data_IF_651034035125
#
_entry.id   IF_651034035125
#
_cell.length_a   1.000
_cell.length_b   1.000
_cell.length_c   1.000
_cell.angle_alpha   90.00
_cell.angle_beta   90.00
_cell.angle_gamma   90.00
#
_symmetry.space_group_name_H-M   'P 1'
#
loop_
_entity.id
_entity.type
_entity.pdbx_description
1 polymer ?
#
# COMPACT_ATOMS: atom_id res chain seq x y z
N UNK A 1 -20.35 4.01 -24.51
CA UNK A 1 -19.30 4.71 -23.28
C UNK A 1 -18.60 3.78 -22.97
N UNK A 2 -17.50 3.72 -22.54
CA UNK A 2 -17.05 2.09 -21.62
C UNK A 2 -17.41 2.01 -20.24
N UNK A 3 -18.00 0.72 -19.95
CA UNK A 3 -18.60 0.33 -18.94
C UNK A 3 -17.71 0.06 -18.00
N UNK A 4 -17.55 0.27 -16.67
CA UNK A 4 -16.22 -0.10 -16.02
C UNK A 4 -17.08 -0.80 -14.62
N UNK A 5 -16.71 -2.14 -15.07
CA UNK A 5 -16.68 -2.57 -13.84
C UNK A 5 -15.84 -3.49 -13.27
N UNK A 6 -16.41 -2.61 -11.96
CA UNK A 6 -15.89 -2.35 -10.48
C UNK A 6 -15.79 -3.99 -9.97
N UNK A 7 -15.07 -4.71 -9.10
CA UNK A 7 -14.67 -5.65 -8.42
C UNK A 7 -15.90 -5.85 -7.25
N UNK A 8 -17.09 -6.21 -7.48
CA UNK A 8 -18.32 -6.83 -6.67
C UNK A 8 -17.80 -6.95 -5.08
N UNK A 9 -16.46 -7.82 -5.29
CA UNK A 9 -16.02 -8.20 -3.82
C UNK A 9 -15.31 -7.44 -3.43
N UNK A 10 -14.81 -6.49 -3.96
CA UNK A 10 -13.73 -5.41 -3.03
C UNK A 10 -12.38 -5.51 -2.75
N UNK A 11 -11.84 -7.07 -3.45
CA UNK A 11 -10.50 -7.62 -3.04
C UNK A 11 -9.61 -6.51 -3.67
N UNK A 12 -10.04 -6.13 -4.92
CA UNK A 12 -9.03 -4.70 -6.06
C UNK A 12 -8.74 -4.07 -4.85
N UNK A 13 -9.89 -3.16 -4.01
CA UNK A 13 -9.93 -2.06 -3.27
C UNK A 13 -8.95 -2.70 -2.46
N UNK A 14 -9.34 -3.69 -1.72
CA UNK A 14 -8.16 -4.26 -0.17
C UNK A 14 -6.74 -4.09 -1.00
N UNK A 15 -6.30 -4.87 -2.16
CA UNK A 15 -4.89 -4.57 -2.12
C UNK A 15 -4.05 -3.33 -2.69
N UNK A 16 -5.08 -2.41 -3.47
CA UNK A 16 -4.87 -1.06 -3.62
C UNK A 16 -4.41 -0.21 -2.10
N UNK A 17 -5.23 -0.54 -1.15
CA UNK A 17 -5.48 -0.42 0.26
C UNK A 17 -3.82 -0.64 0.92
N UNK A 18 -3.57 -1.94 0.46
CA UNK A 18 -2.67 -2.35 0.88
C UNK A 18 -1.21 -2.18 0.86
N UNK A 19 -1.16 -2.07 -0.49
CA UNK A 19 -0.23 -1.34 -1.66
C UNK A 19 -0.05 0.33 -0.66
N UNK A 20 -0.88 0.90 -0.83
CA UNK A 20 -0.76 2.27 -0.61
C UNK A 20 -0.21 2.39 0.48
N UNK A 21 -0.45 1.74 1.66
CA UNK A 21 -0.45 1.74 3.63
C UNK A 21 1.31 1.22 3.56
N UNK A 22 1.65 0.58 2.32
CA UNK A 22 2.78 -0.04 2.51
C UNK A 22 4.03 1.45 2.08
N UNK A 23 3.48 1.94 1.03
CA UNK A 23 4.58 3.03 0.36
C UNK A 23 4.38 3.86 1.19
N UNK A 24 3.42 4.33 2.41
CA UNK A 24 3.08 5.48 3.10
C UNK A 24 3.89 4.80 4.11
N UNK A 25 3.60 3.77 4.69
CA UNK A 25 4.31 3.27 6.62
C UNK A 25 5.88 2.85 6.37
N UNK A 26 6.66 2.73 5.01
CA UNK A 26 7.88 1.75 5.11
C UNK A 26 8.88 3.29 5.42
N UNK A 27 8.89 4.73 4.06
CA UNK A 27 9.90 6.02 4.30
C UNK A 27 9.13 6.88 5.61
N UNK A 28 8.19 6.01 6.21
CA UNK A 28 7.82 6.94 7.57
C UNK A 28 8.28 6.39 8.44
N UNK A 29 8.78 4.53 8.32
CA UNK A 29 9.06 4.00 9.79
C UNK A 29 11.20 4.26 9.58
N UNK A 30 11.51 3.92 8.29
CA UNK A 30 12.57 4.28 8.25
C UNK A 30 13.16 5.60 8.28
N UNK A 31 12.73 6.65 8.08
CA UNK A 31 12.89 8.31 8.59
C UNK A 31 12.40 8.65 9.65
N UNK A 32 12.02 7.55 10.71
CA UNK A 32 12.11 7.67 12.41
C UNK A 32 13.11 7.00 12.59
N UNK A 33 13.33 5.96 12.31
CA UNK A 33 14.64 5.39 12.95
C UNK A 33 15.90 6.41 13.63
N UNK A 34 15.79 6.99 12.44
CA UNK A 34 17.65 8.31 12.66
C UNK A 34 16.27 9.25 13.47
N UNK A 35 15.45 9.39 13.83
CA UNK A 35 15.21 9.81 15.03
C UNK A 35 15.49 9.12 16.44
N UNK A 36 15.54 7.80 16.25
CA UNK A 36 15.47 7.39 17.48
C UNK A 36 16.96 6.99 17.81
N UNK A 37 17.86 7.52 16.96
CA UNK A 37 19.15 7.52 17.24
C UNK A 37 19.79 8.83 17.54
N UNK A 38 19.61 9.57 18.58
CA UNK A 38 19.94 10.89 19.02
C UNK A 38 21.79 11.06 18.65
N UNK A 39 21.79 11.61 17.46
CA UNK A 39 23.41 12.07 17.43
C UNK A 39 23.61 12.58 18.71
N UNK A 40 24.33 12.20 19.59
CA UNK A 40 25.08 13.09 20.28
C UNK A 40 25.58 13.84 19.88
N UNK A 41 25.66 14.84 19.97
CA UNK A 41 26.47 16.13 19.62
C UNK A 41 27.56 16.08 20.89
N UNK A 42 28.75 15.52 20.51
CA UNK A 42 29.53 15.64 21.29
C UNK A 42 30.41 16.43 20.78
N UNK A 43 30.25 17.42 19.94
CA UNK A 43 31.07 18.80 19.64
C UNK A 43 30.44 19.69 20.18
N UNK A 44 31.15 19.60 21.32
CA UNK A 44 31.70 21.31 22.09
C UNK A 44 32.44 20.88 23.57
N UNK A 45 32.26 22.18 24.36
CA UNK A 45 32.95 22.81 25.46
C UNK A 45 32.47 21.67 26.63
N UNK A 46 32.74 20.67 27.49
CA UNK A 46 32.74 19.87 28.54
C UNK A 46 32.10 20.77 29.63
N UNK A 47 32.32 21.70 29.64
CA UNK A 47 31.82 22.34 30.97
C UNK A 47 30.72 22.45 31.34
N UNK A 48 30.41 22.23 32.84
CA UNK A 48 29.14 22.16 33.29
C UNK A 48 28.08 23.31 33.16
N UNK A 49 28.66 24.60 32.86
CA UNK A 49 27.42 25.87 32.77
C UNK A 49 27.32 25.71 30.86
N UNK A 50 28.05 25.41 30.19
CA UNK A 50 28.21 25.21 28.76
C UNK A 50 26.96 24.19 28.75
N UNK A 51 27.21 22.59 29.45
CA UNK A 51 26.13 21.43 29.21
C UNK A 51 24.68 22.33 29.89
N UNK A 52 24.70 23.05 30.91
CA UNK A 52 23.55 23.63 31.24
C UNK A 52 23.25 24.61 30.38
N UNK A 53 23.53 25.50 29.96
CA UNK A 53 23.12 26.57 28.49
C UNK A 53 22.94 25.50 27.61
N UNK A 54 23.25 24.70 27.28
CA UNK A 54 22.56 23.68 26.02
C UNK A 54 21.30 23.07 26.15
N UNK A 55 21.14 22.54 27.63
CA UNK A 55 19.58 22.55 27.78
C UNK A 55 18.66 23.37 28.00
N UNK A 56 19.27 24.50 28.64
CA UNK A 56 17.86 25.77 28.40
C UNK A 56 17.43 26.06 27.05
N UNK A 57 18.56 26.17 25.82
CA UNK A 57 18.49 26.30 24.92
C UNK A 57 17.70 25.53 24.06
N UNK A 58 17.44 24.57 24.80
CA UNK A 58 16.40 23.49 23.51
C UNK A 58 15.00 24.10 23.71
N UNK A 59 14.30 24.23 22.90
CA UNK A 59 13.17 25.11 22.47
C UNK A 59 12.27 24.02 23.51
N UNK A 60 11.81 24.97 24.44
CA UNK A 60 10.58 24.26 25.56
C UNK A 60 9.31 23.78 25.35
N UNK A 61 8.97 24.13 23.48
CA UNK A 61 7.45 23.98 23.07
C UNK A 61 7.56 22.77 22.04
N UNK A 62 8.48 22.73 21.30
CA UNK A 62 8.64 21.77 20.14
C UNK A 62 9.81 20.78 20.73
N UNK A 63 9.05 19.90 22.23
CA UNK A 63 10.05 18.84 22.59
C UNK A 63 10.46 17.83 21.28
N UNK A 64 11.53 17.36 21.18
CA UNK A 64 11.47 16.04 19.80
C UNK A 64 11.05 15.11 21.07
N UNK A 65 11.22 14.87 21.86
CA UNK A 65 10.41 13.86 23.28
C UNK A 65 9.02 13.82 22.14
N UNK A 66 7.98 14.90 22.72
CA UNK A 66 6.75 14.53 22.54
C UNK A 66 6.18 14.90 20.51
N UNK A 67 7.42 15.47 19.91
CA UNK A 67 7.18 14.92 18.19
C UNK A 67 7.42 13.53 18.13
N UNK A 68 8.41 12.71 18.93
CA UNK A 68 9.02 10.90 19.03
C UNK A 68 7.52 10.74 19.21
N UNK A 69 7.31 11.11 20.18
CA UNK A 69 5.77 10.01 20.61
C UNK A 69 4.60 10.36 19.99
N UNK A 70 4.34 11.03 19.18
CA UNK A 70 3.56 11.46 18.24
C UNK A 70 3.46 10.59 17.01
N UNK A 71 4.98 10.65 16.59
CA UNK A 71 4.97 9.58 15.11
C UNK A 71 4.99 8.34 15.56
N UNK A 72 5.61 7.81 16.98
CA UNK A 72 5.27 6.43 17.42
C UNK A 72 3.90 5.97 17.19
N UNK A 73 3.06 6.96 17.74
CA UNK A 73 1.78 6.62 18.08
C UNK A 73 1.23 6.77 16.06
N UNK A 74 1.52 7.24 15.60
CA UNK A 74 1.01 7.37 14.44
C UNK A 74 1.82 6.33 13.30
N UNK A 75 2.70 5.30 13.58
CA UNK A 75 3.34 4.13 13.05
C UNK A 75 2.51 2.83 14.00
N UNK A 76 2.33 2.93 15.15
CA UNK A 76 1.65 1.99 15.75
C UNK A 76 0.39 1.90 15.19
N UNK A 77 -0.50 3.06 15.07
CA UNK A 77 -1.96 2.84 14.11
C UNK A 77 -2.07 2.31 13.11
N UNK A 78 -1.19 3.17 11.68
CA UNK A 78 -0.42 2.47 10.16
C UNK A 78 -0.15 0.81 10.38
N UNK A 79 0.25 0.60 11.56
CA UNK A 79 0.73 -0.86 11.46
C UNK A 79 -0.21 -1.69 11.90
N UNK A 80 -1.14 -0.98 12.90
CA UNK A 80 -2.22 -1.85 13.36
C UNK A 80 -3.28 -1.97 12.41
N UNK A 81 -3.62 -1.39 11.22
CA UNK A 81 -4.45 -0.94 10.11
C UNK A 81 -3.50 -1.80 9.25
N UNK A 82 -2.35 -1.76 8.92
CA UNK A 82 -1.84 -2.68 8.04
C UNK A 82 -1.91 -3.98 8.30
N UNK A 83 -2.09 -4.66 9.47
CA UNK A 83 -2.05 -5.97 10.09
C UNK A 83 -4.01 -6.02 9.72
N UNK A 84 -4.59 -5.24 9.46
CA UNK A 84 -6.17 -5.86 9.57
C UNK A 84 -6.38 -5.92 8.50
N UNK A 85 -5.69 -5.08 7.55
CA UNK A 85 -5.99 -5.18 6.20
C UNK A 85 -5.74 -6.58 5.49
N UNK A 86 -4.06 -6.70 5.86
CA UNK A 86 -3.51 -8.27 5.30
C UNK A 86 -4.56 -9.14 6.22
N UNK A 87 -4.94 -9.21 7.45
CA UNK A 87 -5.93 -10.15 7.56
C UNK A 87 -7.20 -10.30 6.90
N UNK A 88 -7.42 -9.26 6.37
CA UNK A 88 -8.94 -9.19 5.64
C UNK A 88 -8.57 -9.95 4.50
N UNK A 89 -7.67 -9.44 3.67
CA UNK A 89 -7.07 -10.00 2.75
C UNK A 89 -7.04 -11.35 2.65
N UNK A 90 -5.97 -12.02 3.42
CA UNK A 90 -5.83 -13.50 3.36
C UNK A 90 -7.02 -14.33 3.83
N UNK A 91 -8.04 -13.56 4.37
CA UNK A 91 -9.08 -14.20 4.81
C UNK A 91 -10.26 -14.10 3.85
N UNK A 92 -10.36 -13.29 2.53
CA UNK A 92 -11.01 -13.35 1.89
C UNK A 92 -11.31 -13.93 0.49
N UNK A 93 -12.24 -14.60 -0.16
CA UNK A 93 -12.09 -15.64 -1.09
C UNK A 93 -12.18 -14.86 -2.10
N UNK A 94 -10.38 -15.04 -3.19
CA UNK A 94 -10.30 -14.66 -3.75
C UNK A 94 -11.27 -15.11 -5.11
N UNK A 95 -12.51 -14.57 -5.81
CA UNK A 95 -13.04 -15.09 -6.63
C UNK A 95 -12.87 -13.99 -7.80
N UNK A 96 -11.47 -14.49 -8.38
CA UNK A 96 -11.20 -13.81 -9.23
C UNK A 96 -10.98 -15.04 -10.35
N UNK A 97 -12.16 -14.37 -11.24
CA UNK A 97 -12.62 -15.62 -12.54
C UNK A 97 -11.53 -15.01 -13.38
N UNK A 98 -10.71 -16.21 -13.86
CA UNK A 98 -9.70 -15.84 -14.72
C UNK A 98 -10.81 -15.41 -15.96
N UNK A 99 -10.42 -14.30 -16.60
CA UNK A 99 -10.99 -13.59 -17.51
C UNK A 99 -10.56 -14.86 -18.68
N UNK A 100 -11.68 -15.20 -19.36
CA UNK A 100 -11.62 -16.26 -20.67
C UNK A 100 -12.04 -15.76 -21.74
N UNK A 101 -11.82 -15.07 -22.49
CA UNK A 101 -12.19 -13.87 -24.08
C UNK A 101 -13.10 -15.48 -24.86
N UNK A 102 -12.64 -16.92 -24.83
CA UNK A 102 -13.43 -17.58 -25.46
C UNK A 102 -14.52 -18.15 -24.64
N UNK A 103 -14.64 -17.84 -23.80
CA UNK A 103 -16.20 -18.35 -23.02
C UNK A 103 -17.26 -17.65 -23.62
N UNK A 104 -16.82 -16.42 -23.95
CA UNK A 104 -18.31 -15.58 -24.49
C UNK A 104 -18.40 -16.06 -26.34
N UNK A 105 -17.50 -16.84 -26.77
CA UNK A 105 -17.40 -16.78 -28.02
C UNK A 105 -17.95 -18.61 -28.04
N UNK A 106 -17.97 -19.15 -26.79
CA UNK A 106 -18.54 -20.53 -26.35
C UNK A 106 -17.65 -21.69 -27.40
N UNK A 107 -15.97 -21.00 -27.53
CA UNK A 107 -15.11 -21.91 -28.10
C UNK A 107 -13.75 -22.27 -27.18
N UNK A 108 -13.24 -23.15 -27.18
CA UNK A 108 -12.30 -23.81 -26.17
C UNK A 108 -11.06 -23.07 -26.28
N UNK A 109 -10.62 -23.15 -25.52
CA UNK A 109 -8.93 -22.33 -25.57
C UNK A 109 -7.85 -23.19 -26.52
N UNK A 110 -8.09 -24.19 -26.88
CA UNK A 110 -7.43 -25.31 -27.68
C UNK A 110 -8.10 -25.13 -29.10
N UNK A 111 -9.31 -24.86 -29.87
CA UNK A 111 -9.63 -24.53 -31.03
C UNK A 111 -8.87 -23.58 -31.46
N UNK A 112 -8.87 -24.84 -32.89
CA UNK A 112 -7.90 -24.40 -34.31
C UNK A 112 -8.23 -23.12 -34.64
N UNK A 113 -6.89 -22.10 -35.44
CA UNK A 113 -7.01 -20.84 -35.58
C UNK A 113 -8.50 -21.27 -37.25
N UNK A 114 -8.35 -22.00 -37.69
CA UNK A 114 -9.11 -22.48 -38.60
C UNK A 114 -10.39 -22.28 -38.56
N UNK A 115 -11.02 -23.30 -37.10
CA UNK A 115 -12.35 -23.09 -36.46
C UNK A 115 -12.38 -21.40 -35.91
N UNK A 116 -11.56 -21.12 -35.59
CA UNK A 116 -11.71 -19.75 -34.98
C UNK A 116 -12.11 -18.70 -35.99
N UNK A 117 -11.62 -18.41 -37.48
CA UNK A 117 -12.08 -17.66 -38.48
C UNK A 117 -13.57 -17.97 -39.27
N UNK A 118 -13.64 -19.68 -39.09
CA UNK A 118 -15.16 -20.27 -39.26
C UNK A 118 -16.19 -19.69 -38.51
N UNK A 119 -16.00 -20.02 -36.89
CA UNK A 119 -16.97 -19.19 -36.15
C UNK A 119 -17.37 -17.25 -36.14
N UNK A 120 -16.24 -16.55 -36.32
CA UNK A 120 -16.14 -15.56 -36.31
C UNK A 120 -16.75 -15.22 -37.55
N UNK A 121 -16.66 -15.61 -38.71
CA UNK A 121 -17.50 -15.24 -39.78
C UNK A 121 -19.10 -15.82 -39.76
N UNK A 122 -19.64 -16.77 -39.48
CA UNK A 122 -20.44 -17.03 -38.29
C UNK A 122 -21.20 -16.01 -37.72
N UNK A 123 -20.79 -15.70 -36.73
CA UNK A 123 -20.72 -14.62 -36.30
C UNK A 123 -21.18 -13.27 -36.55
N UNK A 124 -20.81 -13.09 -37.40
CA UNK A 124 -19.98 -11.67 -38.22
C UNK A 124 -21.81 -11.45 -39.13
N UNK A 125 -22.38 -12.93 -39.69
CA UNK A 125 -23.68 -12.61 -40.10
C UNK A 125 -24.57 -12.52 -39.79
N UNK A 126 -24.67 -12.82 -38.46
CA UNK A 126 -25.97 -12.95 -36.98
C UNK A 126 -25.84 -11.72 -36.77
N UNK A 127 -24.76 -10.91 -36.88
CA UNK A 127 -24.86 -9.47 -35.85
C UNK A 127 -24.67 -8.83 -36.81
N UNK A 128 -25.53 -8.69 -38.26
CA UNK A 128 -25.50 -7.42 -39.23
C UNK A 128 -26.94 -8.16 -39.49
#
# INVERSE_FOLDING_TARGET
>A
MAEYHYDESGSMAAYFLLTFLLVVLIPLTLSSTSVFSPKQDKNGCPCQECVNHRVKLRPGLFSPRAKRRRVLFILLVGWSFLVFVVYKVATSKIDNKLYNPFEILDISMETSIKDIKSHYKKLSRKLQ
#
